data_IF_849015190397
#
_entry.id   IF_849015190397
#
_cell.length_a   1.000
_cell.length_b   1.000
_cell.length_c   1.000
_cell.angle_alpha   90.00
_cell.angle_beta   90.00
_cell.angle_gamma   90.00
#
_symmetry.space_group_name_H-M   'P 1'
#
loop_
_entity.id
_entity.type
_entity.pdbx_description
1 polymer ?
#
# COMPACT_ATOMS: atom_id res chain seq x y z
N UNK A 1 3.97 18.21 8.57
CA UNK A 1 4.78 17.85 9.63
C UNK A 1 5.04 17.01 10.37
N UNK A 2 6.10 16.67 11.22
CA UNK A 2 6.05 15.64 11.82
C UNK A 2 6.16 15.02 13.23
N UNK A 3 5.74 13.71 13.14
CA UNK A 3 5.42 13.50 14.74
C UNK A 3 6.28 12.08 14.93
N UNK A 4 6.69 12.05 16.28
CA UNK A 4 7.07 10.65 16.19
C UNK A 4 6.99 9.01 15.44
N UNK A 5 5.84 9.06 15.00
CA UNK A 5 4.58 8.25 14.89
C UNK A 5 4.05 8.25 13.04
N UNK A 6 4.17 9.78 12.64
CA UNK A 6 3.52 10.06 11.89
C UNK A 6 4.41 11.26 11.36
N UNK A 7 3.92 11.47 9.67
CA UNK A 7 4.51 12.43 8.70
C UNK A 7 2.85 12.66 8.01
N UNK A 8 2.95 14.18 8.39
CA UNK A 8 1.29 14.86 7.82
C UNK A 8 1.92 15.98 6.67
N UNK A 9 1.58 15.60 5.50
CA UNK A 9 1.26 16.53 4.92
C UNK A 9 -0.01 17.42 4.23
N UNK A 10 -0.11 18.56 4.09
CA UNK A 10 -1.45 19.56 3.85
C UNK A 10 -1.12 20.22 2.60
N UNK A 11 -2.21 20.11 1.41
CA UNK A 11 -2.29 20.45 -0.16
C UNK A 11 -3.72 21.29 0.31
N UNK A 12 -3.52 22.27 -0.88
CA UNK A 12 -4.88 22.83 -0.73
C UNK A 12 -5.02 23.24 -2.46
N UNK A 13 -5.84 23.38 -2.70
CA UNK A 13 -5.96 23.54 -4.69
C UNK A 13 -7.34 23.56 -4.67
N UNK A 14 -8.04 24.35 -5.37
CA UNK A 14 -9.37 24.81 -6.27
C UNK A 14 -10.71 24.65 -5.11
N UNK A 15 -9.90 25.01 -4.32
CA UNK A 15 -11.02 25.25 -2.88
C UNK A 15 -11.43 24.29 -2.17
N UNK A 16 -10.29 23.21 -2.37
CA UNK A 16 -10.45 21.92 -1.01
C UNK A 16 -8.68 22.29 -0.57
N UNK A 17 -9.07 21.80 1.14
CA UNK A 17 -7.81 21.05 1.74
C UNK A 17 -7.50 19.91 2.29
N UNK A 18 -6.56 19.16 1.63
CA UNK A 18 -6.21 17.77 1.65
C UNK A 18 -5.23 17.48 2.69
N UNK A 19 -5.17 16.76 3.34
CA UNK A 19 -4.26 16.42 4.38
C UNK A 19 -4.38 14.64 4.18
N UNK A 20 -2.92 14.81 3.93
CA UNK A 20 -2.40 13.38 4.03
C UNK A 20 -1.68 12.45 5.16
N UNK A 21 -2.11 12.05 6.11
CA UNK A 21 -0.99 11.30 7.02
C UNK A 21 -0.26 9.89 6.80
N UNK A 22 0.67 9.79 7.68
CA UNK A 22 1.41 8.51 6.91
C UNK A 22 1.69 7.72 8.64
N UNK A 23 1.40 7.14 9.31
CA UNK A 23 0.99 6.59 10.27
C UNK A 23 1.31 4.88 10.84
N UNK A 24 2.55 4.81 11.52
CA UNK A 24 2.61 3.70 11.74
C UNK A 24 2.52 3.48 13.07
N UNK A 25 1.59 2.31 13.99
CA UNK A 25 1.17 1.87 15.21
C UNK A 25 2.09 1.33 15.52
N UNK A 26 3.10 1.90 16.78
CA UNK A 26 4.00 1.09 17.31
C UNK A 26 3.62 1.28 18.97
N UNK A 27 2.53 1.22 19.32
CA UNK A 27 1.57 0.51 20.49
C UNK A 27 2.63 -0.19 21.50
N UNK A 28 3.71 0.50 22.49
CA UNK A 28 4.56 -0.40 23.20
C UNK A 28 3.99 -1.35 24.55
N UNK A 29 2.60 -1.35 24.76
CA UNK A 29 2.20 -2.00 25.44
C UNK A 29 1.43 -3.18 24.57
N UNK A 30 1.33 -2.95 23.59
CA UNK A 30 0.93 -4.88 22.75
C UNK A 30 1.65 -4.77 21.42
N UNK A 31 2.47 -5.86 21.87
CA UNK A 31 3.72 -6.49 20.97
C UNK A 31 2.36 -7.09 19.76
N UNK A 32 1.44 -7.55 19.71
CA UNK A 32 0.60 -8.09 18.49
C UNK A 32 0.34 -6.86 17.52
N UNK A 33 0.15 -5.79 18.19
CA UNK A 33 0.17 -4.76 17.14
C UNK A 33 0.95 -4.12 17.00
N UNK A 34 2.17 -4.30 18.05
CA UNK A 34 3.54 -3.30 17.46
C UNK A 34 4.43 -4.24 16.28
N UNK A 35 4.14 -5.53 16.48
CA UNK A 35 5.02 -6.32 15.58
C UNK A 35 4.22 -6.16 13.87
N UNK A 36 3.34 -5.55 14.07
CA UNK A 36 2.55 -5.81 12.40
C UNK A 36 3.56 -4.93 11.49
N UNK A 37 4.11 -5.48 10.52
CA UNK A 37 4.68 -4.50 8.94
C UNK A 37 3.63 -3.62 8.75
N UNK A 38 3.02 -3.32 9.53
CA UNK A 38 1.39 -2.51 8.79
C UNK A 38 1.69 -0.78 8.61
N UNK A 39 1.29 -0.15 8.05
CA UNK A 39 1.05 1.04 8.26
C UNK A 39 -0.01 2.04 7.56
N UNK A 40 -0.70 3.05 7.84
CA UNK A 40 -2.02 3.51 7.88
C UNK A 40 -1.85 4.92 6.84
N UNK A 41 -2.06 5.19 5.48
CA UNK A 41 -2.24 6.36 4.68
C UNK A 41 -3.71 6.87 5.13
N UNK A 42 -3.92 8.19 5.63
CA UNK A 42 -5.55 8.82 6.23
C UNK A 42 -5.44 9.84 5.38
N UNK A 43 -6.32 10.00 4.56
CA UNK A 43 -6.89 11.41 3.58
C UNK A 43 -7.91 12.12 4.66
N UNK A 44 -7.71 13.15 4.57
CA UNK A 44 -9.01 14.01 5.15
C UNK A 44 -9.14 15.05 4.43
N UNK A 45 -10.17 15.40 4.27
CA UNK A 45 -10.30 16.12 2.78
C UNK A 45 -11.81 17.61 3.53
N UNK A 46 -11.52 19.05 3.18
CA UNK A 46 -12.23 19.88 3.59
C UNK A 46 -12.13 20.48 2.54
N UNK A 47 -13.59 21.32 2.28
CA UNK A 47 -14.36 22.45 1.69
C UNK A 47 -13.91 24.09 2.20
N UNK A 48 -12.77 24.57 1.16
CA UNK A 48 -12.28 25.77 1.99
C UNK A 48 -12.75 27.05 1.23
N UNK A 49 -13.72 26.53 0.42
CA UNK A 49 -14.69 27.73 -0.54
C UNK A 49 -16.01 27.66 -0.55
N UNK A 50 -16.52 27.42 0.93
CA UNK A 50 -17.99 26.95 1.04
C UNK A 50 -18.98 26.30 -0.02
N UNK A 51 -18.32 25.56 -0.68
CA UNK A 51 -19.27 24.71 -1.98
C UNK A 51 -18.69 23.27 -1.80
N UNK A 52 -19.63 22.34 -2.11
CA UNK A 52 -19.69 20.92 -2.41
C UNK A 52 -18.54 20.57 -3.46
N UNK A 53 -17.46 19.61 -2.98
CA UNK A 53 -16.25 19.12 -4.28
C UNK A 53 -16.68 17.55 -4.31
N UNK A 54 -16.51 17.01 -5.24
CA UNK A 54 -16.22 15.53 -5.43
C UNK A 54 -14.69 15.36 -5.56
N UNK A 55 -14.44 14.87 -5.06
CA UNK A 55 -12.82 14.39 -4.73
C UNK A 55 -12.41 12.86 -5.51
N UNK A 56 -11.30 13.05 -6.25
CA UNK A 56 -10.47 11.54 -6.05
C UNK A 56 -9.56 11.41 -6.11
N UNK A 57 -8.68 10.54 -4.96
CA UNK A 57 -7.28 10.83 -4.69
C UNK A 57 -7.08 9.31 -5.49
N UNK A 58 -5.99 9.56 -6.24
CA UNK A 58 -5.21 8.38 -7.07
C UNK A 58 -3.95 8.00 -6.21
N UNK A 59 -3.80 6.83 -5.59
CA UNK A 59 -2.17 6.47 -5.20
C UNK A 59 -2.05 5.53 -5.74
N UNK A 60 -0.08 5.13 -5.78
CA UNK A 60 0.28 3.67 -6.27
C UNK A 60 1.41 3.52 -5.48
N UNK A 61 1.95 2.51 -5.36
CA UNK A 61 3.23 2.00 -4.78
C UNK A 61 3.49 0.82 -6.20
N UNK A 62 5.01 0.93 -6.02
CA UNK A 62 6.21 0.11 -7.26
C UNK A 62 6.55 -1.08 -7.14
N UNK A 63 7.02 -1.99 -7.90
CA UNK A 63 7.54 -3.31 -7.41
C UNK A 63 8.49 -2.57 -6.91
N UNK A 64 9.56 -1.78 -7.19
CA UNK A 64 10.97 -1.63 -6.47
C UNK A 64 10.99 -1.67 -4.87
N UNK A 65 9.63 -1.93 -4.64
CA UNK A 65 9.94 -1.89 -3.20
C UNK A 65 10.24 -4.02 -2.58
N UNK A 66 9.70 -4.60 -3.76
CA UNK A 66 9.85 -5.61 -3.81
C UNK A 66 11.19 -6.65 -4.02
N UNK A 67 12.33 -5.76 -4.80
CA UNK A 67 13.61 -6.28 -4.53
C UNK A 67 14.44 -5.70 -4.28
N UNK A 68 15.58 -6.28 -4.48
CA UNK A 68 16.98 -6.17 -3.82
C UNK A 68 17.43 -5.06 -3.80
N UNK A 69 18.15 -5.15 -5.51
CA UNK A 69 18.48 -3.38 -5.88
C UNK A 69 17.76 -3.62 -7.47
N UNK A 70 16.91 -1.75 -7.42
CA UNK A 70 15.96 -1.88 -8.87
C UNK A 70 17.22 -2.06 -9.65
N UNK A 71 18.23 -0.97 -9.44
CA UNK A 71 19.11 -0.99 -10.33
C UNK A 71 20.26 -1.85 -10.80
N UNK A 72 20.06 -3.09 -10.30
CA UNK A 72 21.33 -4.01 -10.75
C UNK A 72 20.44 -5.29 -10.89
N UNK A 73 19.19 -5.51 -10.10
CA UNK A 73 19.02 -6.53 -10.24
C UNK A 73 17.82 -7.06 -11.53
N UNK A 74 17.91 -8.10 -12.07
CA UNK A 74 17.34 -8.84 -13.17
C UNK A 74 15.86 -9.36 -12.69
N UNK A 75 15.74 -9.20 -11.33
CA UNK A 75 14.19 -9.16 -10.81
C UNK A 75 13.63 -8.71 -11.22
N UNK A 76 12.50 -10.29 -11.30
CA UNK A 76 10.90 -9.62 -11.87
C UNK A 76 9.73 -9.86 -10.78
N UNK A 77 8.76 -8.99 -10.62
CA UNK A 77 7.87 -9.30 -9.89
C UNK A 77 6.20 -9.50 -10.72
N UNK A 78 5.80 -10.31 -9.73
CA UNK A 78 4.09 -10.22 -10.04
C UNK A 78 3.21 -9.68 -8.67
N UNK A 79 1.85 -9.34 -9.54
CA UNK A 79 1.22 -8.69 -8.45
C UNK A 79 -0.34 -9.50 -8.86
N UNK A 80 -1.40 -8.90 -8.07
CA UNK A 80 -2.41 -9.70 -7.93
C UNK A 80 -3.46 -8.90 -6.79
N UNK A 81 -4.72 -9.69 -6.89
CA UNK A 81 -5.35 -9.15 -5.90
C UNK A 81 -6.10 -10.23 -5.40
N UNK A 82 -6.69 -9.47 -3.87
CA UNK A 82 -7.23 -10.76 -3.07
C UNK A 82 -8.32 -10.30 -2.31
N UNK A 83 -9.47 -11.03 -1.99
CA UNK A 83 -10.68 -10.50 -1.13
C UNK A 83 -10.76 -10.69 0.34
N UNK A 84 -10.31 -9.95 1.09
CA UNK A 84 -10.43 -10.42 2.67
C UNK A 84 -11.65 -10.39 3.11
N UNK A 85 -12.45 -10.94 4.28
CA UNK A 85 -12.99 -10.79 4.80
C UNK A 85 -13.22 -10.40 6.16
N UNK A 86 -13.42 -8.97 6.94
CA UNK A 86 -13.71 -8.70 8.27
C UNK A 86 -15.07 -8.56 8.31
N UNK A 87 -15.37 -9.48 10.02
CA UNK A 87 -16.83 -9.13 10.15
C UNK A 87 -17.87 -9.17 8.95
N UNK A 88 -18.24 -9.44 7.29
CA UNK A 88 -19.27 -9.63 6.41
C UNK A 88 -18.91 -8.66 5.58
N UNK A 89 -17.49 -7.48 5.88
CA UNK A 89 -17.17 -6.63 5.16
C UNK A 89 -16.08 -7.35 4.06
N UNK A 90 -16.28 -7.14 2.81
CA UNK A 90 -15.46 -7.50 1.77
C UNK A 90 -14.12 -6.68 1.79
N UNK A 91 -13.14 -6.97 1.70
CA UNK A 91 -12.32 -6.24 2.01
C UNK A 91 -10.84 -6.26 0.73
N UNK A 92 -11.22 -5.33 -0.63
CA UNK A 92 -9.88 -5.49 -1.40
C UNK A 92 -8.52 -5.49 -0.82
N UNK A 93 -7.49 -6.46 -1.35
CA UNK A 93 -6.14 -6.36 -1.36
C UNK A 93 -5.59 -6.48 -2.42
N UNK A 94 -4.48 -5.73 -2.88
CA UNK A 94 -3.96 -5.56 -4.05
C UNK A 94 -2.31 -6.32 -3.52
N UNK A 95 -1.73 -7.03 -4.34
CA UNK A 95 -0.71 -7.22 -3.56
C UNK A 95 0.32 -7.68 -5.09
N UNK A 96 1.97 -7.36 -4.10
CA UNK A 96 2.67 -7.30 -5.46
C UNK A 96 4.17 -8.01 -4.65
N UNK A 97 5.04 -8.73 -5.34
CA UNK A 97 6.25 -10.00 -4.79
C UNK A 97 7.09 -9.56 -5.88
N UNK A 98 8.25 -9.89 -5.30
CA UNK A 98 9.08 -10.71 -5.92
C UNK A 98 8.90 -12.22 -6.96
N UNK A 99 9.07 -12.08 -8.02
CA UNK A 99 8.79 -13.34 -8.56
C UNK A 99 9.51 -15.08 -7.93
N UNK A 100 10.82 -14.69 -7.87
CA UNK A 100 11.52 -15.94 -7.26
C UNK A 100 11.46 -16.33 -5.65
N UNK A 101 10.86 -15.60 -5.08
CA UNK A 101 11.04 -15.46 -3.45
C UNK A 101 12.42 -16.00 -2.81
N UNK A 102 12.98 -15.37 -2.79
CA UNK A 102 14.80 -15.76 -2.31
C UNK A 102 14.64 -15.58 -1.19
N UNK A 103 13.74 -16.40 0.04
CA UNK A 103 13.37 -16.22 0.99
C UNK A 103 14.50 -16.37 1.86
N UNK A 104 15.08 -15.28 2.76
CA UNK A 104 16.64 -15.63 3.52
C UNK A 104 17.82 -16.14 2.86
N UNK A 105 17.81 -16.00 1.69
CA UNK A 105 19.03 -16.57 0.93
C UNK A 105 19.64 -15.67 0.36
N UNK A 106 20.27 -14.64 1.45
CA UNK A 106 21.37 -13.64 1.16
C UNK A 106 21.75 -13.26 2.59
N UNK A 107 22.88 -13.12 2.55
CA UNK A 107 23.86 -11.96 3.88
C UNK A 107 24.64 -11.30 3.60
N UNK A 108 25.20 -10.27 4.12
CA UNK A 108 26.13 -9.07 4.09
C UNK A 108 25.42 -7.69 4.45
N UNK A 109 26.02 -6.91 4.62
CA UNK A 109 25.45 -5.31 4.32
C UNK A 109 24.83 -4.96 3.18
N UNK A 110 24.10 -3.69 3.83
CA UNK A 110 23.07 -3.34 2.33
C UNK A 110 22.40 -4.23 1.54
N UNK A 111 21.49 -5.29 2.28
CA UNK A 111 21.02 -6.24 1.98
C UNK A 111 19.48 -5.68 2.10
N UNK A 112 18.68 -5.75 1.09
CA UNK A 112 16.88 -5.56 1.02
C UNK A 112 15.73 -6.89 1.27
N UNK A 113 15.39 -7.13 1.92
CA UNK A 113 14.24 -7.98 1.35
C UNK A 113 13.30 -7.83 0.36
N UNK A 114 13.95 -9.34 -0.53
CA UNK A 114 13.42 -9.49 -1.34
C UNK A 114 12.81 -10.52 -2.05
N UNK A 115 11.99 -10.81 -0.87
CA UNK A 115 11.12 -11.87 -0.59
C UNK A 115 9.89 -11.55 0.47
N UNK A 116 8.29 -12.36 0.08
CA UNK A 116 7.38 -12.06 0.36
C UNK A 116 6.41 -10.92 -0.16
N UNK A 117 5.49 -10.51 0.33
CA UNK A 117 4.53 -9.08 -0.85
C UNK A 117 4.34 -8.13 0.11
N UNK A 118 4.09 -7.33 -0.95
CA UNK A 118 3.54 -6.34 -0.42
C UNK A 118 2.24 -5.83 -0.41
N UNK A 119 1.56 -5.25 0.22
CA UNK A 119 0.11 -5.38 0.03
C UNK A 119 -0.66 -3.65 0.20
N UNK A 120 -1.15 -3.70 -0.60
CA UNK A 120 -2.11 -2.32 -0.45
C UNK A 120 -3.81 -2.76 -0.32
N UNK A 121 -4.19 -2.55 1.53
CA UNK A 121 -5.22 -2.64 1.55
C UNK A 121 -6.31 -2.02 1.71
N UNK A 122 -7.78 -1.91 1.25
CA UNK A 122 -8.51 -1.05 0.73
C UNK A 122 -9.91 -1.25 1.56
N UNK A 123 -10.22 -1.12 2.50
CA UNK A 123 -10.99 -0.88 3.65
C UNK A 123 -12.32 -0.29 3.10
N UNK A 124 -13.97 -0.72 3.26
CA UNK A 124 -14.83 -0.01 2.93
C UNK A 124 -15.27 0.15 1.03
N UNK A 125 -15.95 0.69 0.62
CA UNK A 125 -16.80 0.30 -0.62
C UNK A 125 -16.87 1.35 -1.58
N UNK A 126 -16.01 2.29 -1.03
CA UNK A 126 -15.42 4.04 -1.89
C UNK A 126 -14.11 3.50 -2.21
N UNK A 127 -13.67 2.69 -2.53
CA UNK A 127 -11.70 2.38 -3.08
C UNK A 127 -12.28 1.70 -3.78
N UNK A 128 -10.90 1.82 -5.57
CA UNK A 128 -11.09 0.71 -6.59
C UNK A 128 -10.03 0.48 -6.65
N UNK A 129 -9.27 -0.91 -6.28
CA UNK A 129 -8.35 -0.98 -6.34
C UNK A 129 -7.63 -1.46 -7.95
N UNK A 130 -6.37 -1.30 -8.55
CA UNK A 130 -6.14 -1.44 -9.67
C UNK A 130 -4.40 -2.04 -9.92
N UNK A 131 -4.36 -2.54 -10.61
CA UNK A 131 -2.26 -3.30 -10.99
C UNK A 131 -2.10 -3.55 -12.82
N UNK A 132 -1.13 -2.98 -12.73
CA UNK A 132 -0.59 -2.84 -13.96
C UNK A 132 0.86 -1.54 -13.95
N UNK A 133 0.71 -0.96 -14.94
CA UNK A 133 1.61 -0.13 -15.33
C UNK A 133 1.52 0.97 -14.98
N UNK A 134 2.50 2.00 -14.43
CA UNK A 134 2.89 3.09 -14.25
C UNK A 134 2.15 4.25 -15.15
N UNK A 135 1.71 4.29 -16.23
CA UNK A 135 1.09 5.33 -16.84
C UNK A 135 -0.40 5.00 -16.57
N UNK A 136 -0.50 4.15 -15.34
CA UNK A 136 -2.12 4.96 -15.12
C UNK A 136 -2.20 6.16 -14.47
N UNK A 137 -1.11 6.62 -13.80
CA UNK A 137 -0.41 7.81 -13.34
C UNK A 137 -1.20 9.19 -14.24
N UNK A 138 -0.94 8.65 -15.41
CA UNK A 138 -0.81 10.06 -16.38
C UNK A 138 -2.27 10.04 -16.81
N UNK A 139 -2.68 8.46 -16.96
CA UNK A 139 -4.24 8.19 -17.37
C UNK A 139 -5.30 8.82 -16.39
N UNK A 140 -5.05 8.88 -14.91
CA UNK A 140 -6.19 9.33 -13.99
C UNK A 140 -5.74 11.12 -14.09
N UNK A 141 -4.57 11.47 -14.43
CA UNK A 141 -4.42 12.99 -13.96
C UNK A 141 -5.00 13.42 -15.38
N UNK A 142 -5.37 13.21 -16.52
CA UNK A 142 -6.03 13.52 -17.49
C UNK A 142 -7.72 13.58 -17.37
N UNK A 143 -7.85 12.48 -16.86
CA UNK A 143 -9.58 12.04 -17.23
C UNK A 143 -10.05 11.67 -15.80
N UNK A 144 -9.54 11.67 -14.79
CA UNK A 144 -9.79 11.50 -13.57
C UNK A 144 -10.81 9.80 -13.51
N UNK A 145 -10.06 9.32 -14.13
CA UNK A 145 -10.55 7.74 -14.07
C UNK A 145 -9.36 6.78 -14.17
N UNK A 146 -9.34 5.55 -14.42
CA UNK A 146 -8.43 4.62 -15.47
C UNK A 146 -9.81 3.80 -15.87
N UNK A 147 -9.24 3.76 -16.67
CA UNK A 147 -9.84 2.56 -17.10
C UNK A 147 -9.64 0.89 -17.04
N UNK A 148 -10.83 0.01 -16.53
CA UNK A 148 -10.25 -1.25 -16.36
C UNK A 148 -9.77 -1.92 -17.77
N UNK A 149 -8.14 -2.07 -17.23
CA UNK A 149 -7.20 -2.83 -18.48
C UNK A 149 -6.51 -3.73 -17.51
N UNK A 150 -6.69 -5.02 -17.33
CA UNK A 150 -6.05 -6.00 -16.90
C UNK A 150 -4.36 -6.27 -17.63
N UNK A 151 -3.62 -5.98 -17.15
CA UNK A 151 -1.90 -5.93 -17.44
C UNK A 151 -1.94 -7.58 -17.03
N UNK A 152 -1.84 -8.19 -17.56
CA UNK A 152 -1.54 -9.64 -17.65
C UNK A 152 -0.01 -9.81 -18.09
N UNK A 153 0.66 -8.79 -18.29
CA UNK A 153 2.47 -9.22 -18.48
C UNK A 153 2.82 -9.19 -17.49
N UNK A 154 2.98 -10.67 -16.62
CA UNK A 154 3.67 -10.91 -15.26
C UNK A 154 4.28 -12.22 -15.61
N UNK A 155 5.41 -12.57 -15.26
CA UNK A 155 6.19 -11.62 -14.35
C UNK A 155 7.48 -10.13 -15.25
N UNK A 156 7.24 -9.36 -14.39
CA UNK A 156 7.90 -8.34 -15.51
C UNK A 156 9.44 -7.49 -14.56
N UNK A 157 9.91 -7.35 -14.46
CA UNK A 157 10.96 -5.98 -14.28
C UNK A 157 10.72 -5.13 -14.00
N UNK A 158 10.75 -4.47 -12.80
CA UNK A 158 10.50 -3.00 -12.10
C UNK A 158 10.69 -1.81 -13.32
N UNK A 159 11.53 -1.99 -14.38
CA UNK A 159 11.83 -1.36 -15.26
C UNK A 159 11.05 -1.22 -16.20
N UNK A 160 10.73 -2.62 -16.57
CA UNK A 160 9.76 -2.76 -17.55
C UNK A 160 8.51 -2.34 -17.48
N UNK A 161 7.94 -1.05 -18.14
CA UNK A 161 6.87 -0.73 -17.98
C UNK A 161 6.20 -0.64 -16.81
N UNK A 162 7.14 -0.29 -15.84
CA UNK A 162 6.90 0.02 -14.00
C UNK A 162 5.86 -0.93 -13.73
N UNK A 163 5.70 -1.78 -12.97
CA UNK A 163 4.24 -2.44 -12.73
C UNK A 163 4.09 -1.62 -11.13
N UNK A 164 2.63 -1.69 -11.17
CA UNK A 164 2.47 -0.62 -9.73
C UNK A 164 1.07 -0.97 -9.19
N UNK A 165 1.19 -1.17 -8.20
CA UNK A 165 -0.37 -1.53 -7.49
C UNK A 165 -1.03 -0.03 -7.19
N UNK A 166 -2.13 0.15 -7.32
CA UNK A 166 -3.07 1.08 -7.26
C UNK A 166 -4.27 1.32 -6.63
N UNK A 167 -4.83 2.54 -5.81
CA UNK A 167 -6.24 2.87 -5.81
C UNK A 167 -6.65 4.23 -5.87
N UNK A 168 -8.14 4.09 -6.63
CA UNK A 168 -8.92 5.73 -6.48
C UNK A 168 -9.82 5.62 -5.82
N UNK A 169 -9.61 6.32 -4.33
CA UNK A 169 -10.28 6.41 -3.40
C UNK A 169 -11.40 7.95 -3.96
N UNK A 170 -13.09 7.67 -3.54
CA UNK A 170 -14.20 8.60 -3.68
C UNK A 170 -13.91 9.04 -2.42
N UNK A 171 -14.18 11.10 -2.13
CA UNK A 171 -14.52 11.85 -1.40
C UNK A 171 -15.30 12.91 -1.89
N UNK A 172 -16.14 12.98 -0.84
CA UNK A 172 -17.02 14.05 -1.22
C UNK A 172 -16.75 15.38 0.19
N UNK A 173 -16.76 16.42 -0.16
CA UNK A 173 -16.60 17.34 0.96
C UNK A 173 -17.96 18.08 1.01
N UNK A 174 -18.55 18.84 2.07
CA UNK A 174 -19.88 19.54 2.21
C UNK A 174 -19.19 20.90 2.38
N UNK A 175 -19.87 22.01 1.65
CA UNK A 175 -20.24 23.51 2.43
C UNK A 175 -20.09 23.80 3.54
N UNK A 176 -20.51 23.06 4.38
CA UNK A 176 -20.45 23.09 5.86
C UNK A 176 -18.93 22.90 6.53
N UNK A 177 -18.16 22.71 5.94
CA UNK A 177 -16.62 22.81 6.41
C UNK A 177 -15.94 21.23 6.88
N UNK A 178 -17.38 20.67 7.00
CA UNK A 178 -16.88 19.24 7.73
C UNK A 178 -16.38 18.76 7.25
N UNK A 179 -15.03 17.79 7.45
CA UNK A 179 -14.52 16.74 6.80
C UNK A 179 -15.00 15.31 6.11
N UNK A 180 -14.62 15.08 5.10
CA UNK A 180 -14.34 14.10 4.66
C UNK A 180 -12.84 13.07 5.26
N UNK A 181 -13.19 11.73 5.55
CA UNK A 181 -12.24 11.23 6.03
C UNK A 181 -11.98 9.59 5.40
N UNK A 182 -11.49 8.80 4.73
CA UNK A 182 -10.68 7.89 4.43
C UNK A 182 -9.53 7.19 5.16
N UNK A 183 -9.36 6.06 4.37
CA UNK A 183 -7.67 5.29 4.90
C UNK A 183 -7.49 4.76 3.75
N UNK A 184 -6.21 4.23 3.65
CA UNK A 184 -5.68 3.13 3.40
C UNK A 184 -4.55 1.96 4.39
N UNK A 185 -4.69 0.98 4.13
CA UNK A 185 -3.15 0.37 4.52
C UNK A 185 -2.13 -0.07 3.27
N UNK A 186 -1.33 -0.31 4.27
CA UNK A 186 0.19 -0.71 3.58
C UNK A 186 0.89 -2.09 4.42
N UNK A 187 0.71 -2.76 3.61
CA UNK A 187 1.91 -3.95 4.52
C UNK A 187 2.90 -4.87 4.25
N UNK A 188 3.42 -5.01 4.66
CA UNK A 188 4.68 -5.80 3.95
C UNK A 188 4.89 -7.02 5.03
N UNK A 189 4.53 -8.88 4.20
CA UNK A 189 4.18 -10.06 4.48
C UNK A 189 5.61 -10.42 4.03
N UNK A 190 6.97 -10.45 4.78
CA UNK A 190 8.34 -11.03 4.74
C UNK A 190 8.01 -12.14 4.89
N UNK A 191 7.05 -13.42 4.95
CA UNK A 191 6.95 -14.84 5.36
C UNK A 191 7.69 -15.08 6.30
N UNK A 192 9.33 -15.10 6.22
CA UNK A 192 9.86 -15.56 7.85
C UNK A 192 11.26 -14.29 7.50
N UNK A 193 11.52 -13.60 8.93
CA UNK A 193 11.76 -12.39 8.88
C UNK A 193 13.16 -13.18 9.64
N UNK A 194 13.72 -14.40 9.97
CA UNK A 194 14.81 -14.49 10.36
C UNK A 194 15.06 -15.87 10.42
N UNK A 195 16.93 -16.28 10.38
CA UNK A 195 17.46 -17.69 10.14
C UNK A 195 18.18 -17.80 11.34
N UNK A 196 17.94 -18.77 12.36
CA UNK A 196 17.96 -18.95 13.87
C UNK A 196 19.14 -20.31 13.93
N UNK A 197 19.91 -20.81 13.54
CA UNK A 197 20.49 -22.14 14.02
C UNK A 197 19.98 -22.57 12.86
N UNK A 198 20.05 -22.40 11.91
CA UNK A 198 18.95 -22.85 10.69
C UNK A 198 17.88 -23.27 10.19
N UNK A 199 16.96 -22.21 11.19
CA UNK A 199 15.47 -22.50 11.83
C UNK A 199 15.18 -21.56 10.76
N UNK A 200 14.23 -21.10 10.33
CA UNK A 200 13.90 -19.86 9.88
C UNK A 200 12.46 -19.58 10.51
N UNK A 201 12.53 -18.36 11.20
CA UNK A 201 11.71 -17.97 11.92
C UNK A 201 10.47 -17.20 11.39
N UNK A 202 9.25 -16.91 11.87
CA UNK A 202 8.38 -16.10 11.25
C UNK A 202 8.52 -14.96 11.99
N UNK A 203 8.05 -13.64 11.96
CA UNK A 203 7.53 -12.46 12.70
C UNK A 203 6.57 -12.63 13.85
N UNK A 204 6.96 -12.12 14.47
CA UNK A 204 6.41 -12.43 16.21
C UNK A 204 4.82 -12.33 16.05
N UNK A 205 4.26 -11.56 15.16
CA UNK A 205 2.86 -11.86 14.98
C UNK A 205 2.10 -12.57 14.22
N UNK A 206 3.16 -13.43 13.64
CA UNK A 206 2.61 -14.72 12.85
C UNK A 206 2.79 -16.01 13.92
N UNK A 207 3.61 -15.61 15.13
CA UNK A 207 3.52 -16.60 15.90
C UNK A 207 2.51 -18.06 16.29
N UNK A 208 1.34 -17.88 16.27
CA UNK A 208 0.25 -18.68 16.62
C UNK A 208 -0.47 -18.89 15.10
N UNK A 209 0.44 -19.30 14.09
CA UNK A 209 -0.26 -19.43 13.00
C UNK A 209 -0.56 -18.65 11.62
N UNK A 210 -0.97 -17.31 12.29
CA UNK A 210 -1.55 -15.79 11.81
C UNK A 210 -1.03 -16.04 10.56
N UNK A 211 -2.01 -15.85 9.40
CA UNK A 211 -1.42 -15.16 7.87
C UNK A 211 -1.86 -13.57 7.94
N UNK A 212 -1.58 -13.71 6.53
CA UNK A 212 -1.80 -11.79 6.32
C UNK A 212 -3.20 -11.55 6.63
N UNK A 213 -4.17 -12.66 6.28
CA UNK A 213 -5.71 -12.49 5.83
C UNK A 213 -6.17 -12.39 7.31
N UNK A 214 -5.85 -12.37 8.52
CA UNK A 214 -6.17 -12.40 9.88
C UNK A 214 -5.82 -11.09 10.30
#
# INVERSE_FOLDING_TARGET
EIKPLSSIYTFEASGVRLIVDFTTPLLLNNLDLMSRPISYISFKVYSIDEKDHDIKIYIDVNGEWCVNNPDESDQKVIWGQKQLNDAGNDIQALYMGSFEQNILAKCGDDIRIDWGYLYLVLPGKNKRGYSGSYKMRKEFSKNGYIEEQYDNKQPRNVYDDMPVIASVINLSTKKDGSPAEDFIIIAYDDIYSIEYFHEKLPAYWKRNGLGFEE
#
